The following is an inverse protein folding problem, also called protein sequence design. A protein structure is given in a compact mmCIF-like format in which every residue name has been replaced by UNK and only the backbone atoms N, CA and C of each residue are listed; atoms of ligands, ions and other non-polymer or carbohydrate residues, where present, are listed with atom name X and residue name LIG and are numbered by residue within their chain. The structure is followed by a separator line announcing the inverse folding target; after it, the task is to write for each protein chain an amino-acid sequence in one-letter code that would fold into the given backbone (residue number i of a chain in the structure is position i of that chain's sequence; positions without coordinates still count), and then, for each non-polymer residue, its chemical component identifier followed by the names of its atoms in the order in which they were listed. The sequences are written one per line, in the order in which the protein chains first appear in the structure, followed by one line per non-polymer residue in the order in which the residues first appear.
data_IF_857425817713
#
_entry.id   IF_857425817713
#
_cell.length_a   1.000
_cell.length_b   1.000
_cell.length_c   1.000
_cell.angle_alpha   90.00
_cell.angle_beta   90.00
_cell.angle_gamma   90.00
#
_symmetry.space_group_name_H-M   'P 1'
#
loop_
_entity.id
_entity.type
_entity.pdbx_description
1 polymer ?
#
# COMPACT_ATOMS: atom_id res chain seq x y z
N UNK A 1 17.67 -6.46 -4.43
CA UNK A 1 16.82 -5.95 -5.23
C UNK A 1 15.99 -4.91 -4.47
N UNK A 2 15.80 -3.63 -4.79
CA UNK A 2 15.03 -2.64 -4.01
C UNK A 2 13.67 -2.74 -4.61
N UNK A 3 12.80 -2.84 -4.04
CA UNK A 3 11.23 -2.43 -4.76
C UNK A 3 11.40 -1.58 -5.20
N UNK A 4 10.23 -0.86 -6.71
CA UNK A 4 9.83 0.01 -7.12
C UNK A 4 8.90 0.78 -5.75
N UNK A 5 8.83 2.11 -5.43
CA UNK A 5 7.59 2.80 -4.93
C UNK A 5 6.31 2.46 -5.34
N UNK A 6 5.26 2.52 -4.19
CA UNK A 6 3.84 2.09 -4.82
C UNK A 6 3.49 0.37 -4.93
N UNK A 7 4.97 -0.36 -4.97
CA UNK A 7 4.60 -1.56 -5.87
C UNK A 7 4.01 -2.52 -5.05
N UNK A 8 2.91 -3.40 -5.20
CA UNK A 8 1.81 -3.66 -4.78
C UNK A 8 2.29 -5.39 -4.76
N UNK A 9 2.79 -6.39 -3.93
CA UNK A 9 2.72 -7.67 -3.73
C UNK A 9 1.62 -8.27 -2.97
N UNK A 10 1.73 -9.40 -3.29
CA UNK A 10 0.95 -10.40 -1.88
C UNK A 10 1.88 -10.92 -1.25
N UNK A 11 1.07 -10.87 0.20
CA UNK A 11 1.85 -11.39 0.80
C UNK A 11 0.75 -12.13 2.20
N UNK A 12 0.87 -13.57 2.49
CA UNK A 12 0.45 -14.50 3.20
C UNK A 12 -0.08 -14.19 4.49
N UNK A 13 0.76 -13.22 5.03
CA UNK A 13 1.20 -13.00 6.51
C UNK A 13 -0.03 -11.62 6.76
N UNK A 14 -0.42 -11.81 8.29
CA UNK A 14 -1.34 -10.82 9.10
C UNK A 14 -0.34 -9.57 9.38
N UNK A 15 0.65 -9.18 8.93
CA UNK A 15 1.55 -7.85 9.19
C UNK A 15 2.28 -7.35 7.81
N UNK A 16 2.55 -6.05 7.96
CA UNK A 16 3.35 -5.21 6.95
C UNK A 16 5.00 -5.34 7.69
N UNK A 17 6.11 -5.98 6.85
CA UNK A 17 7.48 -5.91 7.51
C UNK A 17 7.83 -4.11 6.94
N UNK A 18 8.88 -3.75 8.20
CA UNK A 18 9.17 -2.54 8.09
C UNK A 18 9.76 -2.04 6.26
N UNK A 19 9.25 -0.86 5.73
CA UNK A 19 9.21 -0.68 4.21
C UNK A 19 7.74 -0.75 3.81
N UNK A 20 6.92 -1.78 4.61
CA UNK A 20 5.71 -2.35 3.71
C UNK A 20 4.51 -1.74 4.76
N UNK A 21 3.65 -1.65 4.41
CA UNK A 21 2.01 -1.03 4.67
C UNK A 21 1.07 -1.98 4.01
N UNK A 22 0.03 -2.78 4.98
CA UNK A 22 -1.13 -3.09 4.38
C UNK A 22 -2.21 -2.69 3.44
N UNK A 23 -2.66 -2.89 2.34
CA UNK A 23 -3.36 -2.57 1.72
C UNK A 23 -5.17 -2.42 2.07
N UNK A 24 -4.72 -1.94 3.11
CA UNK A 24 -6.41 -1.83 4.26
C UNK A 24 -7.17 -0.55 4.46
N UNK A 25 -6.88 0.36 3.42
CA UNK A 25 -7.41 1.81 3.62
C UNK A 25 -6.74 2.38 4.62
N UNK A 26 -5.81 2.19 5.29
CA UNK A 26 -5.07 3.06 6.41
C UNK A 26 -4.25 4.92 5.97
N UNK A 27 -5.25 5.69 6.49
CA UNK A 27 -4.56 6.69 6.50
C UNK A 27 -3.51 7.44 6.45
N UNK A 28 -2.09 7.69 5.94
CA UNK A 28 -0.85 8.01 6.06
C UNK A 28 -0.68 9.56 6.09
N UNK A 29 0.20 10.13 6.96
CA UNK A 29 0.95 11.27 6.46
C UNK A 29 1.55 11.39 5.41
N UNK A 30 1.14 12.50 4.28
CA UNK A 30 1.95 12.79 3.63
C UNK A 30 3.44 13.46 4.02
N UNK A 31 3.26 14.22 4.89
CA UNK A 31 5.28 14.57 5.00
C UNK A 31 5.88 13.63 5.30
N UNK A 32 5.79 12.53 5.72
CA UNK A 32 6.69 11.50 5.56
C UNK A 32 6.61 10.29 4.72
N UNK A 33 5.39 10.43 3.60
CA UNK A 33 5.99 9.84 2.35
C UNK A 33 5.19 10.37 1.21
N UNK A 34 5.89 11.50 0.70
CA UNK A 34 5.69 12.67 -0.43
C UNK A 34 5.66 12.01 -1.48
N UNK A 35 6.89 11.09 -2.12
CA UNK A 35 6.82 10.29 -2.86
C UNK A 35 6.04 9.16 -3.43
N UNK A 36 5.02 8.58 -2.13
CA UNK A 36 3.99 7.68 -2.28
C UNK A 36 3.08 8.41 -2.86
N UNK A 37 2.71 9.52 -2.39
CA UNK A 37 1.63 10.26 -2.16
C UNK A 37 1.61 11.29 -3.85
N UNK A 38 2.80 10.64 -4.10
CA UNK A 38 2.96 11.81 -5.57
C UNK A 38 2.07 10.93 -7.01
N UNK A 39 2.43 9.16 -6.61
CA UNK A 39 2.29 8.19 -7.43
C UNK A 39 0.62 7.93 -7.02
N UNK A 40 0.06 7.89 -5.79
CA UNK A 40 -1.50 7.33 -5.48
C UNK A 40 -2.02 8.61 -5.36
N UNK A 41 -1.47 9.97 -5.06
CA UNK A 41 -2.56 10.92 -4.67
C UNK A 41 -3.84 10.71 -3.36
N UNK A 42 -4.92 11.37 -3.95
CA UNK A 42 -5.74 11.07 -3.13
C UNK A 42 -7.24 10.32 -3.37
N UNK A 43 -6.78 9.01 -4.36
CA UNK A 43 -8.36 8.08 -4.98
C UNK A 43 -8.40 7.53 -4.03
N UNK A 44 -7.49 6.98 -3.03
CA UNK A 44 -8.46 6.07 -2.06
C UNK A 44 -8.70 6.80 -0.41
N UNK A 45 -8.63 7.82 -0.62
CA UNK A 45 -8.80 8.92 0.65
C UNK A 45 -7.60 9.72 1.29
N UNK A 46 -8.31 10.56 2.10
CA UNK A 46 -7.55 11.38 3.05
C UNK A 46 -7.75 12.52 2.70
N UNK A 47 -7.29 13.89 2.94
CA UNK A 47 -7.68 15.10 2.87
C UNK A 47 -6.82 15.96 1.81
N UNK A 48 -5.56 15.45 1.34
CA UNK A 48 -4.78 15.84 -0.13
C UNK A 48 -3.60 16.72 0.77
N UNK A 49 -3.79 16.96 1.58
CA UNK A 49 -3.23 18.28 2.19
C UNK A 49 -2.11 17.76 3.30
N UNK A 50 -2.32 17.04 4.42
CA UNK A 50 -1.99 16.37 5.52
C UNK A 50 -1.61 15.04 5.09
N UNK A 51 -2.36 14.47 5.03
CA UNK A 51 -3.12 12.82 4.92
C UNK A 51 -3.43 12.18 3.43
N UNK A 52 -3.06 11.03 3.50
CA UNK A 52 -3.37 10.30 2.34
C UNK A 52 -4.03 8.77 2.24
N UNK A 53 -4.89 8.70 1.59
CA UNK A 53 -5.20 6.71 1.67
C UNK A 53 -4.72 6.09 1.14
N UNK A 54 -4.20 4.77 1.53
CA UNK A 54 -3.58 3.78 0.55
C UNK A 54 -4.77 3.18 0.21
N UNK A 55 -5.19 1.85 -0.46
CA UNK A 55 -5.93 1.37 -1.32
C UNK A 55 -6.25 0.31 -0.31
N UNK A 56 -7.63 0.18 -0.42
CA UNK A 56 -8.04 -1.77 0.27
C UNK A 56 -8.52 -2.25 -0.52
N UNK A 57 -7.81 -3.27 -0.22
CA UNK A 57 -7.47 -4.77 -0.96
C UNK A 57 -7.93 -5.47 -0.34
N UNK A 58 -8.98 -5.51 0.46
CA UNK A 58 -9.57 -6.31 1.37
C UNK A 58 -10.92 -6.67 0.69
N UNK A 59 -10.79 -6.83 -0.26
CA UNK A 59 -11.92 -7.35 -0.67
C UNK A 59 -13.12 -8.54 -0.39
N UNK A 60 -13.90 -8.58 -0.10
CA UNK A 60 -14.75 -9.93 -0.13
C UNK A 60 -14.35 -10.96 -1.01
N UNK A 61 -12.99 -12.11 -0.90
CA UNK A 61 -13.25 -12.84 -1.29
C UNK A 61 -13.94 -14.32 -0.48
N UNK A 62 -14.71 -15.06 -1.06
CA UNK A 62 -15.26 -16.72 -0.55
C UNK A 62 -13.88 -17.17 -0.02
N UNK A 63 -13.85 -16.84 1.54
CA UNK A 63 -12.40 -17.87 2.09
C UNK A 63 -12.77 -19.26 1.94
N UNK A 64 -12.35 -19.50 1.02
CA UNK A 64 -12.01 -21.35 0.65
C UNK A 64 -10.97 -21.90 1.21
N UNK A 65 -11.44 -22.55 2.50
CA UNK A 65 -10.03 -23.39 2.75
C UNK A 65 -9.09 -24.40 2.15
N UNK A 66 -8.10 -24.52 1.50
CA UNK A 66 -6.84 -24.49 2.66
C UNK A 66 -5.98 -23.42 2.82
N UNK A 67 -6.47 -22.14 2.59
CA UNK A 67 -5.46 -21.11 2.34
C UNK A 67 -6.27 -19.35 2.99
N UNK A 68 -5.49 -19.18 3.77
CA UNK A 68 -5.93 -18.22 4.82
C UNK A 68 -5.21 -16.93 3.63
N UNK A 69 -6.25 -15.89 3.59
CA UNK A 69 -6.68 -14.77 2.81
C UNK A 69 -5.36 -14.24 2.87
N UNK A 70 -5.32 -13.86 1.44
CA UNK A 70 -3.77 -13.57 1.06
C UNK A 70 -3.86 -11.75 1.01
N UNK A 71 -2.71 -11.23 1.73
CA UNK A 71 -3.33 -9.83 2.28
C UNK A 71 -2.25 -9.26 1.17
N UNK A 72 -2.56 -7.67 1.04
CA UNK A 72 -1.84 -7.13 -0.37
C UNK A 72 -1.05 -6.08 0.77
N UNK A 73 0.36 -6.13 0.35
CA UNK A 73 0.90 -4.81 0.90
C UNK A 73 1.41 -4.16 -0.31
N UNK A 74 1.33 -2.38 0.22
CA UNK A 74 2.72 -1.35 -0.72
C UNK A 74 4.08 -1.36 -0.11
N UNK A 75 4.62 -0.97 -1.12
CA UNK A 75 6.03 -0.80 -0.47
C UNK A 75 5.91 1.17 0.01
N UNK A 76 5.91 1.15 0.86
CA UNK A 76 6.25 2.83 1.46
C UNK A 76 7.86 3.20 1.40
N UNK A 77 8.59 2.27 0.70
CA UNK A 77 10.41 2.55 0.50
C UNK A 77 10.53 2.27 -0.28
N UNK A 78 11.42 2.60 -1.35
CA UNK A 78 11.92 2.21 -2.60
C UNK A 78 12.10 2.96 -4.03
N UNK A 79 12.97 2.34 -4.85
CA UNK A 79 13.08 3.18 -6.12
C UNK A 79 11.96 4.19 -6.77
N UNK A 80 12.16 5.35 -6.77
CA UNK A 80 10.93 5.71 -7.28
C UNK A 80 10.43 5.45 -8.69
N UNK A 81 9.37 5.24 -9.42
CA UNK A 81 9.13 4.75 -11.10
C UNK A 81 9.45 6.09 -11.71
N UNK A 82 10.68 5.98 -12.29
CA UNK A 82 11.20 7.54 -13.40
C UNK A 82 9.46 6.89 -14.65
N UNK A 83 8.34 7.74 -14.83
CA UNK A 83 7.30 7.67 -16.30
C UNK A 83 8.81 8.26 -17.81
N UNK A 84 9.63 7.58 -17.95
CA UNK A 84 9.61 7.59 -19.38
C UNK A 84 8.53 8.11 -20.17
#
# INVERSE_FOLDING_TARGET
MEPFLAEIIMFGGNFAPRGWALCDGQILPIAQNQALFSLLGTIYGGDGRTSFGLPDLRGPHDNIQPFQAVNYIIALQGIFPSRN
#
